data_IF_691976680751
#
_entry.id   IF_691976680751
#
_cell.length_a   1.000
_cell.length_b   1.000
_cell.length_c   1.000
_cell.angle_alpha   90.00
_cell.angle_beta   90.00
_cell.angle_gamma   90.00
#
_symmetry.space_group_name_H-M   'P 1'
#
loop_
_entity.id
_entity.type
_entity.pdbx_description
1 polymer ?
#
# COMPACT_ATOMS: atom_id res chain seq x y z
N UNK A 1 25.97 -26.22 -27.31
CA UNK A 1 25.95 -24.93 -28.55
C UNK A 1 24.42 -24.39 -27.29
N UNK A 2 24.34 -23.34 -26.30
CA UNK A 2 23.23 -23.07 -25.87
C UNK A 2 22.59 -21.71 -26.55
N UNK A 3 21.72 -22.04 -27.42
CA UNK A 3 21.09 -21.00 -28.04
C UNK A 3 20.01 -20.05 -26.96
N UNK A 4 19.93 -18.81 -26.54
CA UNK A 4 18.64 -17.85 -26.01
C UNK A 4 18.14 -17.63 -27.11
N UNK A 5 16.56 -18.15 -26.65
CA UNK A 5 15.97 -17.32 -27.22
C UNK A 5 14.55 -16.21 -26.75
N UNK A 6 14.61 -15.14 -27.50
CA UNK A 6 12.97 -14.71 -26.54
C UNK A 6 11.93 -14.93 -26.63
N UNK A 7 10.87 -15.55 -25.97
CA UNK A 7 9.60 -15.74 -26.31
C UNK A 7 8.72 -15.27 -25.17
N UNK A 8 6.90 -14.92 -25.85
CA UNK A 8 5.74 -14.16 -24.90
C UNK A 8 5.44 -15.82 -24.49
N UNK A 9 4.95 -15.22 -23.29
CA UNK A 9 3.44 -16.02 -22.99
C UNK A 9 2.44 -15.88 -23.02
N UNK A 10 1.32 -16.36 -24.14
CA UNK A 10 -0.07 -15.58 -24.15
C UNK A 10 -1.07 -16.94 -23.29
N UNK A 11 -0.69 -17.21 -22.15
CA UNK A 11 -1.32 -17.59 -21.18
C UNK A 11 -1.27 -19.15 -21.42
N UNK A 12 -1.00 -19.80 -22.19
CA UNK A 12 -1.22 -20.97 -22.51
C UNK A 12 -0.12 -21.82 -23.38
N UNK A 13 0.67 -20.94 -24.08
CA UNK A 13 2.06 -21.47 -24.85
C UNK A 13 2.68 -20.21 -24.67
N UNK A 14 4.12 -20.55 -24.88
CA UNK A 14 5.06 -19.70 -24.80
C UNK A 14 5.14 -19.49 -26.64
N UNK A 15 5.67 -18.48 -27.70
CA UNK A 15 5.72 -17.97 -28.71
C UNK A 15 7.46 -17.39 -28.38
N UNK A 16 7.90 -18.35 -29.76
CA UNK A 16 9.02 -17.77 -29.89
C UNK A 16 8.80 -16.07 -30.95
N UNK A 17 9.62 -15.25 -30.77
CA UNK A 17 9.46 -13.85 -31.18
C UNK A 17 10.37 -14.50 -32.52
N UNK A 18 10.90 -15.26 -32.55
CA UNK A 18 12.27 -15.43 -33.59
C UNK A 18 11.59 -16.87 -34.13
N UNK A 19 11.89 -17.07 -35.69
CA UNK A 19 11.69 -18.22 -36.15
C UNK A 19 12.87 -19.42 -35.72
N UNK A 20 12.51 -20.35 -34.76
CA UNK A 20 13.71 -21.67 -34.49
C UNK A 20 13.29 -22.88 -34.96
N UNK A 21 14.06 -23.05 -35.46
CA UNK A 21 14.09 -24.55 -36.54
C UNK A 21 14.60 -25.42 -35.13
N UNK A 22 13.63 -25.81 -34.37
CA UNK A 22 13.47 -27.07 -33.78
C UNK A 22 13.25 -28.43 -34.45
N UNK A 23 14.09 -29.09 -34.35
CA UNK A 23 14.00 -30.47 -34.96
C UNK A 23 12.64 -31.57 -34.47
N UNK A 24 12.16 -31.94 -34.85
CA UNK A 24 11.08 -33.13 -34.73
C UNK A 24 11.69 -34.42 -33.45
N UNK A 25 11.21 -34.25 -32.62
CA UNK A 25 11.50 -35.77 -32.03
C UNK A 25 12.85 -35.30 -30.64
N UNK A 26 13.45 -34.25 -31.01
CA UNK A 26 14.12 -34.09 -30.07
C UNK A 26 13.72 -33.31 -28.64
N UNK A 27 14.57 -33.74 -26.89
CA UNK A 27 13.87 -32.84 -26.10
C UNK A 27 15.00 -31.55 -25.79
N UNK A 28 14.13 -30.32 -25.55
CA UNK A 28 14.90 -28.97 -25.18
C UNK A 28 14.72 -28.77 -23.92
N UNK A 29 15.52 -28.13 -23.44
CA UNK A 29 15.21 -27.81 -21.63
C UNK A 29 15.07 -26.06 -22.06
N UNK A 30 13.96 -25.85 -21.65
CA UNK A 30 14.04 -24.30 -21.47
C UNK A 30 14.38 -23.95 -20.15
N UNK A 31 15.09 -22.57 -19.79
CA UNK A 31 15.36 -21.83 -18.85
C UNK A 31 14.75 -20.97 -19.30
N UNK A 32 13.53 -20.30 -18.04
CA UNK A 32 12.59 -19.23 -18.22
C UNK A 32 13.29 -18.58 -17.19
N UNK A 33 14.00 -17.01 -18.20
CA UNK A 33 14.39 -16.27 -17.00
C UNK A 33 13.37 -15.40 -17.00
N UNK A 34 12.53 -14.69 -16.29
CA UNK A 34 11.69 -13.83 -16.40
C UNK A 34 12.34 -12.96 -16.13
N UNK A 35 12.73 -11.94 -17.02
CA UNK A 35 12.76 -10.39 -17.20
C UNK A 35 11.99 -9.96 -16.18
N UNK A 36 11.79 -9.95 -14.98
CA UNK A 36 11.47 -8.58 -14.37
C UNK A 36 11.21 -7.25 -15.11
N UNK A 37 10.92 -7.15 -16.43
CA UNK A 37 10.84 -6.03 -16.65
C UNK A 37 10.19 -5.58 -15.45
N UNK A 38 10.40 -4.37 -14.83
CA UNK A 38 10.36 -4.12 -13.51
C UNK A 38 9.13 -3.96 -13.14
N UNK A 39 9.00 -5.31 -12.45
CA UNK A 39 7.72 -4.87 -10.92
C UNK A 39 8.44 -4.21 -10.42
N UNK A 40 7.83 -2.35 -11.26
CA UNK A 40 7.14 -1.97 -10.12
C UNK A 40 6.45 -2.90 -9.27
N UNK A 41 6.94 -3.18 -8.72
CA UNK A 41 6.98 -2.35 -6.76
C UNK A 41 6.40 -1.03 -7.55
N UNK A 42 5.50 -1.18 -7.65
CA UNK A 42 4.41 -0.18 -6.95
C UNK A 42 4.59 -0.93 -5.57
N UNK A 43 5.98 0.41 -5.23
CA UNK A 43 5.91 0.96 -4.08
C UNK A 43 4.50 0.81 -3.49
N UNK A 44 3.95 -0.35 -2.89
CA UNK A 44 2.64 -0.32 -2.22
C UNK A 44 2.52 0.99 -1.94
N UNK A 45 2.67 2.34 -2.31
CA UNK A 45 2.57 3.43 -1.66
C UNK A 45 2.10 3.44 -0.01
N UNK A 46 2.85 3.65 1.32
CA UNK A 46 2.21 2.82 2.31
C UNK A 46 1.44 3.23 2.56
N UNK A 47 0.47 2.67 3.29
CA UNK A 47 -1.08 3.14 3.16
C UNK A 47 -0.65 4.53 4.23
N UNK A 48 -1.37 5.67 3.37
CA UNK A 48 -1.52 7.27 4.28
C UNK A 48 -1.31 7.41 5.75
N UNK A 49 -2.35 5.78 6.55
CA UNK A 49 -2.20 5.58 7.91
C UNK A 49 -1.02 5.13 8.35
N UNK A 50 -0.48 4.54 8.04
CA UNK A 50 1.10 3.65 8.00
C UNK A 50 1.85 4.96 8.07
N UNK A 51 2.00 5.67 7.18
CA UNK A 51 2.72 6.62 7.05
C UNK A 51 2.41 7.84 8.54
N UNK A 52 1.65 7.81 8.54
CA UNK A 52 1.06 8.89 10.06
C UNK A 52 1.69 7.95 11.12
N UNK A 53 1.36 6.68 11.09
CA UNK A 53 1.60 6.01 12.64
C UNK A 53 3.22 6.31 12.49
N UNK A 54 3.86 6.02 11.71
CA UNK A 54 5.49 6.10 11.75
C UNK A 54 5.90 7.45 12.57
N UNK A 55 5.24 8.51 12.02
CA UNK A 55 5.41 9.42 12.81
C UNK A 55 5.27 10.10 13.88
N UNK A 56 4.00 9.16 13.91
CA UNK A 56 3.15 9.17 15.38
C UNK A 56 3.88 9.38 16.95
N UNK A 57 4.05 10.47 17.56
CA UNK A 57 4.39 10.56 18.88
C UNK A 57 3.08 10.15 19.76
N UNK A 58 3.22 9.27 20.90
CA UNK A 58 2.55 9.25 21.84
C UNK A 58 2.73 10.31 22.95
N UNK A 59 0.98 10.98 23.55
CA UNK A 59 1.37 12.09 24.21
C UNK A 59 1.16 12.05 25.47
N UNK A 60 0.66 10.49 25.49
CA UNK A 60 -0.37 9.53 27.01
C UNK A 60 -1.80 10.84 27.36
N UNK A 61 -2.32 11.11 26.10
CA UNK A 61 -3.63 12.07 26.10
C UNK A 61 -5.14 10.78 25.60
N UNK A 62 -5.55 10.07 26.02
CA UNK A 62 -6.41 9.34 25.96
C UNK A 62 -7.75 9.47 25.38
N UNK A 63 -7.77 11.24 25.92
CA UNK A 63 -9.45 11.45 25.94
C UNK A 63 -9.43 12.89 24.56
N UNK A 64 -8.55 13.03 23.49
CA UNK A 64 -8.29 13.77 22.99
C UNK A 64 -8.96 14.08 21.91
N UNK A 65 -9.75 12.98 21.10
CA UNK A 65 -10.89 12.42 20.04
C UNK A 65 -12.07 12.43 20.99
N UNK A 66 -12.64 12.28 22.12
CA UNK A 66 -13.58 12.32 23.03
C UNK A 66 -14.09 13.24 23.70
N UNK A 67 -13.03 14.21 23.55
CA UNK A 67 -13.16 15.63 24.67
C UNK A 67 -12.51 16.46 23.20
N UNK A 68 -12.51 16.42 22.08
CA UNK A 68 -12.31 17.20 20.82
C UNK A 68 -12.96 18.99 21.09
N UNK A 69 -14.12 18.55 21.01
CA UNK A 69 -14.82 19.92 21.29
C UNK A 69 -14.64 21.05 22.44
N UNK A 70 -14.01 20.23 23.57
CA UNK A 70 -13.57 20.49 24.72
C UNK A 70 -12.09 21.23 24.66
N UNK A 71 -10.78 20.77 23.33
CA UNK A 71 -9.90 21.19 23.55
C UNK A 71 -10.09 22.74 22.67
N UNK A 72 -11.37 21.99 21.36
CA UNK A 72 -11.10 23.01 20.40
C UNK A 72 -11.68 24.47 20.54
N UNK A 73 -12.69 24.58 21.62
CA UNK A 73 -13.97 25.31 21.80
C UNK A 73 -13.24 26.30 23.33
N UNK A 74 -12.54 25.01 24.72
CA UNK A 74 -12.71 25.59 26.09
C UNK A 74 -14.11 25.09 26.46
N UNK A 75 -14.05 25.32 27.56
CA UNK A 75 -15.33 25.21 28.60
C UNK A 75 -16.01 26.36 28.02
N UNK A 76 -17.31 26.48 26.94
CA UNK A 76 -18.45 27.39 26.52
C UNK A 76 -19.37 25.89 26.78
N UNK A 77 -19.99 25.85 28.65
CA UNK A 77 -21.15 25.16 28.85
C UNK A 77 -21.66 24.88 30.09
N UNK A 78 -20.39 25.49 30.85
CA UNK A 78 -20.44 24.78 32.19
C UNK A 78 -20.55 26.16 33.34
N UNK A 79 -20.65 27.41 32.87
CA UNK A 79 -20.45 28.35 33.75
C UNK A 79 -22.21 29.37 33.62
N UNK A 80 -22.63 29.18 32.34
CA UNK A 80 -23.56 30.13 32.16
C UNK A 80 -25.33 29.77 33.31
N UNK A 81 -24.99 28.24 33.89
CA UNK A 81 -26.13 28.16 34.60
C UNK A 81 -25.85 27.57 36.20
N UNK A 82 -24.54 28.42 36.48
CA UNK A 82 -24.25 28.80 38.06
C UNK A 82 -25.10 30.09 38.65
N UNK A 83 -25.40 31.53 37.68
CA UNK A 83 -25.54 32.68 38.18
C UNK A 83 -27.08 32.62 38.30
N UNK A 84 -27.73 31.95 37.93
CA UNK A 84 -29.14 32.10 38.16
C UNK A 84 -29.84 31.97 39.22
N UNK A 85 -29.30 30.96 40.57
CA UNK A 85 -30.42 30.48 41.36
C UNK A 85 -30.07 31.29 42.83
N UNK A 86 -29.36 32.76 43.04
CA UNK A 86 -28.70 32.96 43.88
C UNK A 86 -29.57 34.91 43.69
N UNK A 87 -31.01 35.08 43.55
CA UNK A 87 -31.89 35.98 43.56
C UNK A 87 -32.82 35.61 44.37
N UNK A 88 -33.27 35.38 45.77
CA UNK A 88 -34.35 35.57 46.41
C UNK A 88 -33.81 35.11 47.76
#
# INVERSE_FOLDING_TARGET
MTKTLHAVFDGKVLRPEESVDLEVGKRYILTVERTIEAKATSEEQPYPLTQILEIATDMGVDDLSIRHDWYAHGRRGDEATRESDSET
#
